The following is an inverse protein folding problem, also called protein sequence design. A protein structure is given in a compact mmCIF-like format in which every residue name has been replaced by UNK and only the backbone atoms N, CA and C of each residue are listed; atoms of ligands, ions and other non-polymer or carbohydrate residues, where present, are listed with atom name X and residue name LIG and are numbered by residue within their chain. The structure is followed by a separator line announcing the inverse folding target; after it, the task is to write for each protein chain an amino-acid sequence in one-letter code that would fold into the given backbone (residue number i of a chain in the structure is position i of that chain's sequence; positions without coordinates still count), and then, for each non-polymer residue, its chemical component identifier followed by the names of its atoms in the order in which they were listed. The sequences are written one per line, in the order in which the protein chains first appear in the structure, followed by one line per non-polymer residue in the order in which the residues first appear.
data_IF_078070599289
#
_entry.id   IF_078070599289
#
_cell.length_a   1.000
_cell.length_b   1.000
_cell.length_c   1.000
_cell.angle_alpha   90.00
_cell.angle_beta   90.00
_cell.angle_gamma   90.00
#
_symmetry.space_group_name_H-M   'P 1'
#
loop_
_entity.id
_entity.type
_entity.pdbx_description
1 polymer ?
#
# COMPACT_ATOMS: atom_id res chain seq x y z
N UNK A 1 15.46 1.96 -1.11
CA UNK A 1 14.16 2.58 -0.22
C UNK A 1 13.17 1.76 -0.55
N UNK A 2 12.59 1.69 -1.83
CA UNK A 2 11.01 1.27 -2.24
C UNK A 2 10.81 -0.33 -2.28
N UNK A 3 12.14 -0.75 -2.63
CA UNK A 3 11.84 -2.66 -2.22
C UNK A 3 11.81 -2.96 -0.61
N UNK A 4 12.53 -2.16 0.30
CA UNK A 4 12.35 -2.27 1.67
C UNK A 4 11.35 -2.02 2.32
N UNK A 5 10.46 -1.23 1.55
CA UNK A 5 9.05 -0.52 2.09
C UNK A 5 8.31 -1.95 1.30
N UNK A 6 8.16 -2.64 0.72
CA UNK A 6 6.87 -3.09 -0.21
C UNK A 6 7.74 -4.80 0.97
N UNK A 7 8.96 -5.15 1.64
CA UNK A 7 9.29 -6.19 2.13
C UNK A 7 8.39 -6.27 3.44
N UNK A 8 8.90 -5.00 3.58
CA UNK A 8 8.35 -5.06 5.68
C UNK A 8 6.52 -4.99 5.22
N UNK A 9 5.88 -4.07 4.94
CA UNK A 9 4.76 -4.12 4.41
C UNK A 9 4.18 -5.89 4.13
N UNK A 10 4.38 -6.45 3.38
CA UNK A 10 4.14 -7.74 2.89
C UNK A 10 4.29 -8.17 4.00
N UNK A 11 5.55 -8.26 4.95
CA UNK A 11 5.67 -9.02 5.64
C UNK A 11 4.77 -8.93 6.93
N UNK A 12 4.48 -7.61 7.71
CA UNK A 12 3.47 -7.02 8.75
C UNK A 12 1.90 -7.58 8.31
N UNK A 13 1.90 -7.74 6.61
CA UNK A 13 0.14 -8.18 6.43
C UNK A 13 0.55 -9.41 6.44
N UNK A 14 1.27 -10.51 5.84
CA UNK A 14 1.80 -11.86 6.17
C UNK A 14 1.15 -12.21 7.50
N UNK A 15 2.38 -12.01 8.35
CA UNK A 15 2.17 -12.51 9.70
C UNK A 15 1.00 -11.86 10.34
N UNK A 16 0.50 -10.58 9.84
CA UNK A 16 -1.04 -10.78 10.53
C UNK A 16 -2.00 -11.33 10.23
N UNK A 17 -1.82 -12.07 8.90
CA UNK A 17 -3.20 -13.14 8.57
C UNK A 17 -2.65 -14.04 9.19
N UNK A 18 -1.37 -14.21 9.36
CA UNK A 18 -1.20 -15.80 9.89
C UNK A 18 -1.74 -15.94 11.36
N UNK A 19 -1.10 -14.66 12.48
CA UNK A 19 -1.46 -14.98 13.45
C UNK A 19 -3.04 -15.09 13.98
N UNK A 20 -4.20 -13.89 12.80
CA UNK A 20 -5.56 -13.93 13.27
C UNK A 20 -6.19 -15.35 12.67
N UNK A 21 -5.48 -15.84 11.63
CA UNK A 21 -5.55 -17.17 10.99
C UNK A 21 -5.52 -18.21 12.28
N UNK A 22 -4.53 -18.24 13.19
CA UNK A 22 -4.00 -19.04 14.05
C UNK A 22 -4.93 -18.98 15.43
N UNK A 23 -5.11 -17.46 15.65
CA UNK A 23 -5.90 -17.61 16.78
C UNK A 23 -7.40 -18.10 16.35
N UNK A 24 -8.08 -17.62 15.33
CA UNK A 24 -9.44 -18.14 14.91
C UNK A 24 -9.40 -19.85 15.05
N UNK A 25 -8.28 -20.55 14.37
CA UNK A 25 -8.19 -22.09 14.65
C UNK A 25 -8.35 -22.25 15.59
N UNK A 26 -7.69 -21.95 16.46
CA UNK A 26 -7.36 -22.49 18.37
C UNK A 26 -8.87 -22.30 18.78
N UNK A 27 -10.01 -21.41 18.19
CA UNK A 27 -11.18 -20.45 19.14
C UNK A 27 -11.96 -21.90 18.11
N UNK A 28 -11.82 -21.99 16.62
CA UNK A 28 -13.38 -23.12 16.43
C UNK A 28 -12.79 -24.42 16.21
N UNK A 29 -11.72 -24.89 16.25
CA UNK A 29 -12.04 -26.22 16.58
C UNK A 29 -12.37 -26.66 17.58
N UNK A 30 -12.59 -25.72 18.56
CA UNK A 30 -13.71 -26.32 19.74
C UNK A 30 -15.16 -26.31 19.58
N UNK A 31 -15.51 -25.75 18.33
CA UNK A 31 -16.94 -25.10 18.22
C UNK A 31 -17.84 -25.66 17.16
N UNK A 32 -16.61 -25.93 16.02
CA UNK A 32 -17.93 -26.76 14.33
C UNK A 32 -16.73 -26.98 13.34
N UNK A 33 -17.35 -28.88 13.14
CA UNK A 33 -16.32 -29.51 11.90
C UNK A 33 -16.62 -28.81 10.52
N UNK A 34 -16.82 -27.67 10.44
CA UNK A 34 -17.32 -27.42 9.05
C UNK A 34 -16.19 -25.70 8.22
N UNK A 35 -15.21 -25.50 8.22
CA UNK A 35 -14.77 -24.79 7.64
C UNK A 35 -14.73 -25.25 6.42
N UNK A 36 -14.65 -24.21 5.38
CA UNK A 36 -14.14 -24.36 3.83
C UNK A 36 -12.54 -24.56 3.73
N UNK A 37 -11.97 -25.34 3.65
CA UNK A 37 -10.66 -26.06 3.47
C UNK A 37 -9.72 -24.67 2.11
N UNK A 38 -10.47 -23.62 1.87
CA UNK A 38 -9.70 -22.50 0.77
C UNK A 38 -8.81 -22.13 1.66
N UNK A 39 -9.31 -21.98 3.32
CA UNK A 39 -8.69 -20.60 4.14
C UNK A 39 -7.33 -21.68 5.01
N UNK A 40 -7.01 -22.85 4.61
CA UNK A 40 -6.52 -23.83 5.24
C UNK A 40 -5.10 -23.59 5.08
N UNK A 41 -4.51 -23.14 3.97
CA UNK A 41 -3.16 -23.06 3.64
C UNK A 41 -2.37 -21.87 3.28
N UNK A 42 -1.81 -21.03 4.35
CA UNK A 42 -0.70 -20.16 3.79
C UNK A 42 -0.09 -20.96 2.84
N UNK A 43 -0.29 -21.27 1.88
CA UNK A 43 1.18 -21.42 1.23
C UNK A 43 1.68 -20.96 0.05
N UNK A 44 2.73 -21.19 -0.95
CA UNK A 44 3.56 -20.04 -1.80
C UNK A 44 2.90 -19.27 -2.06
N UNK A 45 1.57 -19.63 -3.17
CA UNK A 45 0.48 -18.69 -3.59
C UNK A 45 0.57 -17.71 -2.99
N UNK A 46 -0.17 -17.76 -1.51
CA UNK A 46 -0.39 -16.90 -0.61
C UNK A 46 0.36 -15.89 -0.99
N UNK A 47 1.75 -16.08 -0.35
CA UNK A 47 2.91 -15.43 -0.46
C UNK A 47 3.45 -14.29 -1.37
N UNK A 48 3.02 -15.09 -2.65
CA UNK A 48 3.55 -14.04 -4.21
C UNK A 48 1.92 -13.45 -4.22
N UNK A 49 1.33 -13.14 -3.88
CA UNK A 49 -0.45 -12.78 -4.49
C UNK A 49 -0.01 -11.67 -2.65
N UNK A 50 0.13 -11.96 -1.57
CA UNK A 50 0.58 -10.57 -0.94
C UNK A 50 2.03 -9.62 -1.04
N UNK A 51 2.28 -10.19 -2.14
CA UNK A 51 3.94 -9.36 -2.71
C UNK A 51 3.64 -8.47 -3.65
N UNK A 52 2.95 -9.12 -4.12
CA UNK A 52 2.25 -8.69 -5.94
C UNK A 52 1.37 -7.42 -5.24
N UNK A 53 0.49 -7.57 -4.71
CA UNK A 53 -0.65 -6.98 -4.11
C UNK A 53 -0.27 -5.55 -3.38
N UNK A 54 1.02 -5.61 -2.77
CA UNK A 54 1.88 -4.78 -1.90
C UNK A 54 2.36 -3.89 -3.02
N UNK A 55 3.01 -4.64 -3.86
CA UNK A 55 3.67 -3.92 -4.91
C UNK A 55 2.90 -3.00 -6.18
N UNK A 56 1.67 -3.59 -6.25
CA UNK A 56 0.60 -2.79 -7.01
C UNK A 56 0.43 -1.25 -6.03
N UNK A 57 -0.05 -1.52 -4.97
CA UNK A 57 -0.29 -0.30 -4.08
C UNK A 57 0.53 0.44 -3.86
N UNK A 58 2.11 0.27 -4.07
CA UNK A 58 3.10 1.12 -4.03
C UNK A 58 3.31 2.38 -5.11
N UNK A 59 3.13 0.88 -6.21
CA UNK A 59 3.11 0.91 -8.00
C UNK A 59 2.37 2.39 -8.02
N UNK A 60 0.49 2.56 -7.96
CA UNK A 60 -0.44 3.30 -7.84
C UNK A 60 0.18 4.49 -7.88
N UNK A 61 0.92 5.07 -6.36
CA UNK A 61 1.32 6.40 -6.08
C UNK A 61 2.07 6.65 -6.92
N UNK A 62 3.47 5.95 -7.44
CA UNK A 62 4.84 6.17 -8.65
C UNK A 62 4.07 6.67 -9.83
N UNK A 63 3.44 5.87 -10.32
CA UNK A 63 2.30 5.98 -11.72
C UNK A 63 1.68 7.26 -11.45
N UNK A 64 0.55 7.12 -9.94
CA UNK A 64 -0.36 8.59 -10.21
C UNK A 64 0.32 9.94 -10.12
N UNK A 65 1.72 10.12 -9.47
CA UNK A 65 2.60 11.15 -9.06
C UNK A 65 3.23 11.24 -10.79
N UNK A 66 3.48 10.28 -11.90
CA UNK A 66 4.12 10.61 -12.50
C UNK A 66 3.25 10.57 -14.03
N UNK A 67 1.98 10.25 -14.05
CA UNK A 67 1.15 10.74 -14.72
C UNK A 67 0.87 12.45 -14.79
N UNK A 68 0.71 12.20 -13.65
CA UNK A 68 -0.24 13.67 -12.90
C UNK A 68 1.45 15.06 -13.64
N UNK A 69 2.33 14.72 -12.97
CA UNK A 69 3.43 15.64 -13.59
C UNK A 69 4.22 15.59 -14.97
N UNK A 70 3.66 14.62 -16.03
CA UNK A 70 3.94 14.59 -17.03
C UNK A 70 3.53 15.11 -17.95
N UNK A 71 1.98 14.81 -17.60
CA UNK A 71 0.19 14.75 -18.40
C UNK A 71 -0.05 16.13 -18.12
N UNK A 72 0.00 16.59 -16.83
CA UNK A 72 -0.93 17.98 -16.09
C UNK A 72 -0.37 19.02 -15.94
N UNK A 73 0.72 18.52 -15.26
CA UNK A 73 1.61 19.87 -15.37
C UNK A 73 2.94 19.92 -16.67
N UNK A 74 2.28 18.77 -17.67
CA UNK A 74 3.35 19.02 -18.85
C UNK A 74 4.75 19.54 -18.88
N UNK A 75 5.63 18.98 -17.80
CA UNK A 75 6.77 18.62 -17.39
C UNK A 75 7.30 17.45 -18.26
N UNK A 76 7.74 17.80 -19.81
CA UNK A 76 8.65 16.86 -20.97
C UNK A 76 9.59 16.13 -19.84
N UNK A 77 10.60 16.66 -19.01
CA UNK A 77 11.72 15.76 -18.88
C UNK A 77 11.48 15.03 -17.17
N UNK A 78 10.14 14.95 -16.85
CA UNK A 78 9.67 14.17 -16.24
C UNK A 78 9.71 12.69 -16.31
N UNK A 79 11.03 12.05 -15.76
CA UNK A 79 10.69 10.11 -15.98
C UNK A 79 10.49 9.56 -14.35
N UNK A 80 10.00 8.47 -14.20
CA UNK A 80 9.81 7.37 -13.66
C UNK A 80 11.01 7.38 -12.65
N UNK A 81 12.00 7.41 -13.26
CA UNK A 81 13.64 7.83 -12.04
C UNK A 81 13.50 8.58 -11.68
N UNK A 82 13.50 10.00 -11.67
CA UNK A 82 13.03 11.37 -10.95
C UNK A 82 11.59 11.02 -10.15
N UNK A 83 11.26 10.35 -10.02
CA UNK A 83 9.52 9.84 -9.43
C UNK A 83 10.05 9.30 -8.16
N UNK A 84 10.98 7.75 -8.72
CA UNK A 84 11.45 7.33 -7.93
C UNK A 84 12.72 7.89 -6.77
N UNK A 85 13.34 8.66 -7.34
CA UNK A 85 13.95 9.72 -6.42
C UNK A 85 13.58 10.60 -5.70
N UNK A 86 12.93 11.29 -5.89
CA UNK A 86 11.81 11.97 -4.95
C UNK A 86 11.25 11.33 -4.13
N UNK A 87 10.53 10.27 -3.59
CA UNK A 87 9.86 9.38 -3.23
C UNK A 87 10.81 8.76 -2.37
N UNK A 88 12.20 8.32 -2.81
CA UNK A 88 12.89 7.46 -1.79
C UNK A 88 13.42 8.68 -0.46
N UNK A 89 13.39 9.99 -1.35
CA UNK A 89 13.39 10.89 0.20
C UNK A 89 13.13 11.14 1.14
N UNK A 90 11.06 11.09 0.57
CA UNK A 90 10.44 10.82 1.57
C UNK A 90 10.02 9.67 2.53
N UNK A 91 10.51 8.43 1.89
CA UNK A 91 10.17 6.67 2.54
C UNK A 91 10.82 6.87 3.52
N UNK A 92 11.53 6.95 4.26
CA UNK A 92 12.51 7.18 4.92
C UNK A 92 11.69 7.04 6.24
N UNK A 93 10.77 7.45 6.76
CA UNK A 93 10.13 7.03 7.79
C UNK A 93 8.97 6.15 7.72
N UNK A 94 8.78 6.28 6.62
CA UNK A 94 7.61 5.04 6.17
C UNK A 94 8.34 3.60 6.20
N UNK A 95 9.53 3.69 5.76
CA UNK A 95 10.01 2.44 6.02
C UNK A 95 10.33 2.01 7.59
N UNK A 96 11.00 2.98 8.07
CA UNK A 96 11.06 2.63 9.09
C UNK A 96 9.69 2.35 10.18
N UNK A 97 8.43 2.73 10.00
CA UNK A 97 7.44 2.48 10.65
C UNK A 97 6.77 1.40 10.12
N UNK A 98 7.12 0.79 9.06
CA UNK A 98 6.86 -0.25 8.84
C UNK A 98 7.60 -1.97 9.01
N UNK A 99 8.84 -1.16 9.30
CA UNK A 99 9.81 -2.43 9.89
C UNK A 99 9.55 -2.47 11.42
N UNK A 100 9.11 -1.20 12.32
CA UNK A 100 8.92 -1.54 13.36
C UNK A 100 7.20 -2.65 13.34
N UNK A 101 5.94 -1.97 12.50
CA UNK A 101 5.28 -3.03 12.10
C UNK A 101 5.10 -4.03 11.46
N UNK A 102 6.23 -4.59 11.18
CA UNK A 102 6.66 -6.20 10.83
C UNK A 102 6.98 -6.80 12.18
N UNK A 103 8.09 -5.93 12.69
CA UNK A 103 8.10 -6.83 13.93
C UNK A 103 7.28 -6.74 15.35
N UNK A 104 6.08 -5.73 15.18
CA UNK A 104 5.01 -6.43 16.01
C UNK A 104 3.99 -7.32 15.78
N UNK A 105 4.23 -7.35 14.31
CA UNK A 105 2.84 -7.98 13.63
C UNK A 105 3.56 -9.74 13.88
N UNK A 106 5.16 -9.73 14.09
CA UNK A 106 5.82 -11.10 14.36
C UNK A 106 5.66 -11.66 15.73
N UNK A 107 5.51 -10.78 16.45
CA UNK A 107 5.04 -10.89 18.41
C UNK A 107 3.68 -10.65 18.32
N UNK A 108 2.68 -10.97 17.57
CA UNK A 108 1.08 -11.13 17.67
C UNK A 108 0.38 -9.52 17.94
N UNK A 109 1.31 -9.02 18.23
CA UNK A 109 0.89 -6.97 18.58
C UNK A 109 0.13 -6.67 17.26
N UNK A 110 -0.78 -7.25 16.89
CA UNK A 110 -1.26 -6.73 15.91
C UNK A 110 -1.89 -5.21 15.71
N UNK A 111 -2.68 -4.95 16.64
CA UNK A 111 -3.37 -3.95 16.74
C UNK A 111 -2.38 -2.34 16.82
N UNK A 112 -0.75 -2.86 17.16
CA UNK A 112 0.11 -1.97 17.47
C UNK A 112 0.64 -1.64 15.70
N UNK A 113 1.12 -3.09 15.54
CA UNK A 113 1.16 -3.05 13.85
C UNK A 113 0.41 -2.67 12.78
N UNK A 114 -0.78 -2.75 12.79
CA UNK A 114 -1.97 -2.27 11.94
C UNK A 114 -1.73 -0.49 12.38
N UNK A 115 -1.95 -0.05 13.39
CA UNK A 115 -1.65 1.26 13.53
C UNK A 115 -0.32 1.91 12.75
N UNK A 116 0.74 1.45 12.89
CA UNK A 116 1.75 1.60 12.28
C UNK A 116 1.73 1.93 11.10
N UNK A 117 1.30 0.68 10.55
CA UNK A 117 0.74 0.57 8.97
C UNK A 117 0.09 1.65 8.50
N UNK A 118 -1.09 2.35 9.22
CA UNK A 118 -2.08 3.59 8.63
C UNK A 118 -1.01 4.82 9.11
N UNK A 119 -0.54 5.09 9.52
CA UNK A 119 0.33 6.27 9.81
C UNK A 119 1.39 6.07 8.62
N UNK A 120 1.52 5.00 8.33
CA UNK A 120 2.94 4.97 7.40
C UNK A 120 1.84 5.39 5.87
N UNK A 121 0.79 4.62 5.67
CA UNK A 121 0.14 5.11 4.73
C UNK A 121 -0.33 5.88 4.12
N UNK A 122 -0.16 6.97 5.56
CA UNK A 122 -0.98 8.53 5.23
C UNK A 122 0.40 9.25 5.14
N UNK A 123 1.36 8.65 5.55
CA UNK A 123 2.38 9.76 5.09
C UNK A 123 3.00 9.22 4.04
N UNK A 124 2.76 8.10 3.51
CA UNK A 124 3.24 7.90 1.59
C UNK A 124 1.97 8.72 0.98
N UNK A 125 0.77 9.32 1.49
CA UNK A 125 -0.09 9.56 0.64
C UNK A 125 -0.29 11.08 0.85
N UNK A 126 0.67 11.87 2.08
CA UNK A 126 0.78 12.99 2.14
C UNK A 126 2.27 13.30 1.11
N UNK A 127 3.48 12.57 0.99
CA UNK A 127 4.54 12.69 -0.17
C UNK A 127 3.75 12.63 -1.42
N UNK A 128 2.78 11.64 -1.95
CA UNK A 128 2.30 11.76 -3.14
C UNK A 128 1.56 13.34 -3.46
N UNK A 129 0.65 13.29 -2.73
CA UNK A 129 0.41 14.71 -2.65
C UNK A 129 1.15 16.03 -2.67
N UNK A 130 2.07 16.21 -1.78
CA UNK A 130 3.50 16.86 -2.03
C UNK A 130 3.73 16.69 -3.77
N UNK A 131 4.42 15.52 -3.70
CA UNK A 131 4.70 15.56 -5.27
C UNK A 131 3.86 15.95 -6.33
N UNK A 132 2.52 16.03 -6.60
CA UNK A 132 1.43 15.94 -7.44
C UNK A 132 1.44 17.74 -7.20
N UNK A 133 1.68 18.24 -6.15
CA UNK A 133 0.76 19.61 -6.24
C UNK A 133 2.04 21.14 -6.00
N UNK A 134 3.57 20.55 -6.30
CA UNK A 134 4.22 21.43 -6.22
C UNK A 134 3.92 22.04 -7.65
N UNK A 135 4.37 23.62 -7.51
CA UNK A 135 3.95 24.05 -8.58
C UNK A 135 5.15 24.25 -9.82
N UNK A 136 4.44 23.67 -11.32
CA UNK A 136 5.43 23.65 -12.01
C UNK A 136 5.58 25.16 -12.97
N UNK A 137 6.43 25.42 -13.11
CA UNK A 137 6.47 26.20 -14.28
C UNK A 137 6.58 26.32 -15.62
N UNK A 138 6.18 25.17 -16.15
CA UNK A 138 5.57 24.57 -17.55
C UNK A 138 4.61 24.83 -18.06
N UNK A 139 3.47 24.98 -17.04
CA UNK A 139 2.07 25.28 -17.17
C UNK A 139 1.32 26.42 -17.75
N UNK A 140 0.95 27.05 -18.17
CA UNK A 140 -0.34 28.05 -18.55
C UNK A 140 -1.39 28.07 -18.37
N UNK A 141 -1.78 26.36 -17.09
CA UNK A 141 -3.63 26.06 -17.00
C UNK A 141 -3.47 26.86 -15.11
N UNK A 142 -4.86 27.24 -15.34
CA UNK A 142 -4.79 28.29 -13.56
C UNK A 142 -4.32 27.25 -12.49
N UNK A 143 -4.01 27.96 -11.90
CA UNK A 143 -3.05 27.08 -10.58
C UNK A 143 -4.49 26.08 -10.06
N UNK A 144 -5.74 26.48 -9.60
CA UNK A 144 -6.72 25.33 -9.04
C UNK A 144 -7.27 24.77 -9.89
N UNK A 145 -7.47 24.91 -11.31
CA UNK A 145 -7.81 23.76 -12.06
C UNK A 145 -6.68 22.57 -12.09
N UNK A 146 -5.27 23.31 -11.88
CA UNK A 146 -3.97 22.10 -12.37
C UNK A 146 -3.96 21.30 -10.71
N UNK A 147 -3.96 21.67 -9.79
CA UNK A 147 -4.77 21.22 -8.72
C UNK A 147 -5.79 20.22 -8.50
N UNK A 148 -6.96 20.77 -8.68
CA UNK A 148 -8.22 19.70 -8.54
C UNK A 148 -8.03 18.48 -9.35
N UNK A 149 -7.46 18.71 -10.90
CA UNK A 149 -7.49 17.69 -12.18
C UNK A 149 -6.20 16.64 -11.50
N UNK A 150 -5.19 17.26 -11.04
CA UNK A 150 -4.31 16.03 -10.36
C UNK A 150 -4.46 15.25 -8.95
N UNK A 151 -4.85 16.07 -8.24
CA UNK A 151 -5.67 15.43 -7.52
C UNK A 151 -6.61 14.39 -7.79
N UNK A 152 -7.75 14.60 -8.91
CA UNK A 152 -8.80 13.68 -8.85
C UNK A 152 -8.17 12.63 -10.03
N UNK A 153 -7.02 13.16 -11.00
CA UNK A 153 -6.34 11.63 -12.01
C UNK A 153 -5.68 11.01 -10.88
N UNK A 154 -5.08 11.78 -9.86
CA UNK A 154 -4.07 10.51 -8.93
C UNK A 154 -5.30 9.58 -8.39
N UNK A 155 -6.10 10.21 -7.78
CA UNK A 155 -6.87 9.25 -6.65
C UNK A 155 -7.86 8.46 -7.82
N UNK A 156 -8.03 8.45 -9.11
CA UNK A 156 -8.39 7.77 -9.95
C UNK A 156 -7.70 6.27 -10.34
N UNK A 157 -6.46 6.47 -10.35
CA UNK A 157 -4.96 5.88 -10.51
C UNK A 157 -5.08 4.86 -9.30
N UNK A 158 -5.18 5.33 -8.19
CA UNK A 158 -4.53 4.79 -7.25
C UNK A 158 -6.52 3.66 -6.82
N UNK A 159 -7.30 4.00 -7.56
CA UNK A 159 -8.84 3.44 -7.03
C UNK A 159 -8.59 2.25 -8.04
N UNK A 160 -8.21 2.46 -9.04
CA UNK A 160 -8.24 1.29 -10.66
C UNK A 160 -7.50 0.62 -9.90
N UNK A 161 -5.99 0.53 -9.73
CA UNK A 161 -4.91 -0.47 -8.83
C UNK A 161 -5.70 -0.46 -7.56
N UNK A 162 -6.39 -0.68 -6.28
CA UNK A 162 -7.04 -0.56 -5.04
C UNK A 162 -8.26 -1.84 -6.05
N UNK A 163 -8.62 -1.60 -6.50
CA UNK A 163 -9.87 -2.68 -7.45
C UNK A 163 -9.26 -3.78 -7.51
N UNK A 164 -8.17 -3.50 -8.76
CA UNK A 164 -6.98 -4.59 -8.79
C UNK A 164 -6.53 -6.26 -7.73
N UNK A 165 -6.17 -4.70 -6.13
CA UNK A 165 -5.39 -5.40 -5.40
C UNK A 165 -6.13 -6.38 -4.48
N UNK A 166 -7.91 -5.77 -4.29
CA UNK A 166 -8.75 -5.98 -3.73
C UNK A 166 -9.11 -7.83 -4.47
N UNK A 167 -9.19 -7.65 -6.20
CA UNK A 167 -9.29 -9.05 -7.00
C UNK A 167 -8.29 -9.84 -6.68
N UNK A 168 -6.97 -9.60 -6.17
CA UNK A 168 -5.90 -10.48 -5.87
C UNK A 168 -5.99 -10.74 -4.34
N UNK A 169 -6.55 -10.04 -3.29
CA UNK A 169 -5.98 -10.41 -1.97
C UNK A 169 -7.47 -10.18 -1.21
N UNK A 170 -8.46 -10.27 -1.87
CA UNK A 170 -9.93 -9.91 -1.38
C UNK A 170 -10.17 -11.26 -0.09
N UNK A 171 -10.07 -12.08 -0.68
CA UNK A 171 -10.43 -13.47 0.62
C UNK A 171 -9.56 -13.02 2.14
N UNK A 172 -8.17 -12.65 1.93
CA UNK A 172 -7.44 -12.12 2.90
C UNK A 172 -7.80 -11.18 3.26
N UNK A 173 -8.02 -10.03 2.72
CA UNK A 173 -8.88 -8.81 3.29
C UNK A 173 -10.03 -9.00 4.50
N UNK A 174 -10.23 -9.84 3.70
CA UNK A 174 -12.02 -10.36 4.69
C UNK A 174 -11.75 -10.84 6.23
N UNK A 175 -10.41 -11.43 6.20
CA UNK A 175 -9.87 -12.16 7.12
C UNK A 175 -9.39 -10.88 8.63
N UNK A 176 -8.95 -9.75 7.59
CA UNK A 176 -8.68 -8.87 8.67
C UNK A 176 -9.58 -7.91 8.98
N UNK A 177 -10.74 -7.95 8.50
CA UNK A 177 -12.39 -7.11 9.16
C UNK A 177 -12.88 -7.86 10.22
N UNK A 178 -12.21 -8.41 10.97
CA UNK A 178 -12.41 -9.72 11.92
C UNK A 178 -11.47 -9.01 13.03
N UNK A 179 -10.81 -7.84 12.58
CA UNK A 179 -9.80 -7.34 13.83
C UNK A 179 -10.55 -6.27 14.43
#
# INVERSE_FOLDING_TARGET
AFLLLILFSASSFFFSIYHIKHAYYGHIATMHNHFPEQFASLNLFSIISILVATTLFFFSFLLGSFVVRRFIHQEKDWTLEKVLQQYSQLLAIPIFLTAIASFFAFFDSLRFSALLCVISIVIILLASLHIITRPSQASETDSFYQLFLSVLVNGVIILLFFVAEVALIGDYLRILAFL
#
